data_IF_977854889227
#
_entry.id   IF_977854889227
#
_cell.length_a   1.000
_cell.length_b   1.000
_cell.length_c   1.000
_cell.angle_alpha   90.00
_cell.angle_beta   90.00
_cell.angle_gamma   90.00
#
_symmetry.space_group_name_H-M   'P 1'
#
loop_
_entity.id
_entity.type
_entity.pdbx_description
1 polymer ?
#
# COMPACT_ATOMS: atom_id res chain seq x y z
N UNK A 1 -18.01 -5.36 11.67
CA UNK A 1 -18.41 -4.08 12.20
C UNK A 1 -18.63 -3.30 11.62
N UNK A 2 -19.52 -2.45 11.45
CA UNK A 2 -19.43 -0.80 10.43
C UNK A 2 -18.77 0.36 11.39
N UNK A 3 -18.06 0.49 10.78
CA UNK A 3 -17.74 1.88 11.29
C UNK A 3 -18.02 3.39 11.19
N UNK A 4 -19.47 3.52 10.48
CA UNK A 4 -19.74 4.40 10.14
C UNK A 4 -19.89 5.63 11.65
N UNK A 5 -20.95 5.10 12.69
CA UNK A 5 -20.86 5.86 13.97
C UNK A 5 -19.59 6.30 14.69
N UNK A 6 -18.64 5.57 14.47
CA UNK A 6 -17.57 5.66 15.34
C UNK A 6 -16.75 6.96 14.29
N UNK A 7 -16.60 6.92 13.26
CA UNK A 7 -16.25 7.68 11.91
C UNK A 7 -17.00 9.25 12.93
N UNK A 8 -18.23 9.08 12.26
CA UNK A 8 -19.11 10.04 12.62
C UNK A 8 -18.67 10.75 14.36
N UNK A 9 -18.71 10.00 15.05
CA UNK A 9 -17.86 10.79 16.58
C UNK A 9 -16.99 11.25 16.04
N UNK A 10 -15.53 10.43 15.31
CA UNK A 10 -14.69 11.58 15.18
C UNK A 10 -14.78 13.02 14.28
N UNK A 11 -15.64 12.99 13.99
CA UNK A 11 -15.42 14.25 12.59
C UNK A 11 -16.38 15.27 13.65
N UNK A 12 -17.12 14.44 15.04
CA UNK A 12 -18.00 15.71 15.81
C UNK A 12 -17.15 16.25 17.03
N UNK A 13 -15.91 15.44 17.11
CA UNK A 13 -14.76 15.87 18.18
C UNK A 13 -13.83 16.85 17.35
N UNK A 14 -13.48 16.83 16.16
CA UNK A 14 -12.83 17.50 15.18
C UNK A 14 -13.07 18.91 14.66
N UNK A 15 -14.70 18.91 14.94
CA UNK A 15 -15.71 19.80 13.98
C UNK A 15 -15.09 21.10 14.33
N UNK A 16 -14.66 22.24 15.56
CA UNK A 16 -14.45 23.06 15.69
C UNK A 16 -12.65 23.04 15.88
N UNK A 17 -11.90 22.18 15.70
CA UNK A 17 -10.36 22.36 15.32
C UNK A 17 -10.30 22.11 14.03
N UNK A 18 -11.25 21.59 12.98
CA UNK A 18 -11.03 21.59 11.41
C UNK A 18 -12.12 22.74 10.84
N UNK A 19 -12.23 23.73 11.71
CA UNK A 19 -13.37 24.76 11.52
C UNK A 19 -12.86 25.72 9.77
N UNK A 20 -13.70 25.64 8.89
CA UNK A 20 -13.03 26.41 7.85
C UNK A 20 -12.21 25.46 6.79
N UNK A 21 -11.70 24.69 7.19
CA UNK A 21 -10.81 23.41 6.13
C UNK A 21 -11.70 22.68 5.57
N UNK A 22 -11.66 21.90 4.71
CA UNK A 22 -12.46 21.46 3.39
C UNK A 22 -11.32 19.94 4.12
N UNK A 23 -12.62 18.79 4.16
CA UNK A 23 -11.59 17.35 4.00
C UNK A 23 -11.29 16.89 2.97
N UNK A 24 -10.23 16.27 3.35
CA UNK A 24 -9.20 15.90 2.60
C UNK A 24 -8.45 14.21 2.99
N UNK A 25 -7.25 14.27 2.69
CA UNK A 25 -6.54 12.70 3.08
C UNK A 25 -6.62 12.44 4.32
N UNK A 26 -6.81 13.82 5.47
CA UNK A 26 -7.61 13.01 6.89
C UNK A 26 -8.50 12.71 7.17
N UNK A 27 -9.88 12.65 6.94
CA UNK A 27 -11.00 11.83 7.06
C UNK A 27 -10.84 10.54 6.61
N UNK A 28 -10.32 10.36 5.10
CA UNK A 28 -9.67 8.93 4.83
C UNK A 28 -8.78 8.10 5.31
N UNK A 29 -7.45 8.54 6.11
CA UNK A 29 -7.24 7.82 7.30
C UNK A 29 -7.47 7.80 8.27
N UNK A 30 -8.38 8.63 8.55
CA UNK A 30 -9.04 8.23 10.29
C UNK A 30 -10.20 7.18 9.73
N UNK A 31 -10.72 6.56 8.87
CA UNK A 31 -11.60 5.28 8.07
C UNK A 31 -10.56 4.46 8.56
N UNK A 32 -9.44 4.60 7.91
CA UNK A 32 -8.20 3.50 7.80
C UNK A 32 -8.13 2.80 9.00
N UNK A 33 -7.80 3.86 9.60
CA UNK A 33 -7.37 3.63 11.29
C UNK A 33 -8.23 3.16 12.49
N UNK A 34 -9.79 3.26 12.10
CA UNK A 34 -10.54 3.09 13.09
C UNK A 34 -10.95 1.34 12.54
N UNK A 35 -10.69 1.04 11.37
CA UNK A 35 -10.81 -0.58 11.32
C UNK A 35 -9.43 -0.76 12.01
N UNK A 36 -8.47 -0.17 11.33
CA UNK A 36 -6.98 -1.06 12.50
C UNK A 36 -7.58 -1.36 13.94
N UNK A 37 -7.97 -0.18 14.78
CA UNK A 37 -8.25 0.05 15.81
C UNK A 37 -8.96 -1.31 16.46
N UNK A 38 -10.03 -1.86 15.42
CA UNK A 38 -11.00 -2.87 15.62
C UNK A 38 -10.68 -4.01 15.48
N UNK A 39 -9.55 -4.06 14.97
CA UNK A 39 -9.13 -5.57 14.64
C UNK A 39 -8.12 -6.11 15.64
N UNK A 40 -7.21 -5.01 16.21
CA UNK A 40 -6.24 -5.04 17.25
C UNK A 40 -7.51 -5.52 18.39
N UNK A 41 -8.48 -4.72 18.50
CA UNK A 41 -9.30 -4.93 19.79
C UNK A 41 -9.62 -6.58 19.24
N UNK A 42 -10.17 -6.89 18.48
CA UNK A 42 -10.63 -8.11 18.57
C UNK A 42 -9.13 -9.51 18.51
N UNK A 43 -7.79 -9.02 18.17
CA UNK A 43 -7.07 -9.54 17.91
C UNK A 43 -7.06 -9.88 19.74
N UNK A 44 -6.23 -9.10 20.68
CA UNK A 44 -6.39 -8.96 22.09
C UNK A 44 -7.26 -9.69 22.43
N UNK A 45 -8.66 -9.39 22.33
CA UNK A 45 -9.70 -10.36 22.83
C UNK A 45 -9.56 -12.09 22.98
N UNK A 46 -9.69 -12.40 21.40
CA UNK A 46 -9.62 -14.19 21.02
C UNK A 46 -7.85 -14.53 20.86
N UNK A 47 -6.64 -13.38 21.20
CA UNK A 47 -5.38 -14.12 20.88
C UNK A 47 -5.17 -14.34 19.55
N UNK A 48 -5.90 -13.82 18.44
CA UNK A 48 -5.80 -13.68 16.94
C UNK A 48 -4.41 -12.92 16.75
N UNK A 49 -3.73 -13.65 15.89
CA UNK A 49 -2.95 -12.79 14.71
C UNK A 49 -4.13 -11.78 13.90
N UNK A 50 -3.65 -10.36 13.76
CA UNK A 50 -4.38 -9.47 12.62
C UNK A 50 -2.85 -9.71 11.09
N UNK A 51 -3.70 -10.17 10.40
CA UNK A 51 -2.65 -10.03 8.88
C UNK A 51 -2.68 -9.12 8.10
N UNK A 52 -1.69 -8.26 8.21
CA UNK A 52 -1.92 -7.05 7.08
C UNK A 52 -1.77 -7.09 5.70
N UNK A 53 -2.75 -6.66 5.07
CA UNK A 53 -2.59 -7.49 3.43
C UNK A 53 -2.59 -6.92 2.39
N UNK A 54 -1.25 -5.36 2.76
CA UNK A 54 -0.57 -4.75 2.01
C UNK A 54 0.09 -5.25 1.39
N UNK A 55 0.57 -5.25 -0.52
CA UNK A 55 1.42 -5.83 -1.21
C UNK A 55 2.69 -4.93 -1.65
N UNK A 56 3.84 -5.43 -2.21
CA UNK A 56 4.79 -4.81 -2.28
C UNK A 56 4.80 -3.66 -3.11
N UNK A 57 3.46 -3.64 -4.31
CA UNK A 57 3.32 -2.62 -4.84
C UNK A 57 2.69 -1.54 -4.18
N UNK A 58 1.72 -1.32 -3.36
CA UNK A 58 1.40 -0.43 -2.42
C UNK A 58 2.42 0.01 -1.78
N UNK A 59 3.17 -1.23 -0.64
CA UNK A 59 4.05 -0.32 0.17
C UNK A 59 5.49 -0.16 -0.32
N UNK A 60 5.81 -0.27 -1.55
CA UNK A 60 7.04 0.57 -2.37
C UNK A 60 6.76 2.07 -2.31
N UNK A 61 5.62 2.59 -3.06
CA UNK A 61 5.24 3.92 -3.21
C UNK A 61 4.68 4.36 -1.72
N UNK A 62 4.28 3.63 -0.67
CA UNK A 62 3.37 4.25 0.07
C UNK A 62 2.34 4.49 0.39
N UNK A 63 1.44 3.91 -0.60
CA UNK A 63 0.31 3.49 -0.95
C UNK A 63 -0.98 2.94 0.01
N UNK A 64 -0.57 3.59 1.22
CA UNK A 64 -1.65 2.76 2.85
C UNK A 64 -1.45 4.09 4.03
N UNK A 65 -2.17 3.66 4.63
CA UNK A 65 -2.31 4.60 5.83
C UNK A 65 -1.40 3.92 6.83
N UNK A 66 -0.55 4.77 7.52
CA UNK A 66 0.33 4.36 8.31
C UNK A 66 -0.54 4.31 9.68
N UNK A 67 -0.74 3.12 10.50
CA UNK A 67 -1.37 2.56 11.57
C UNK A 67 -2.48 2.69 10.97
N UNK A 68 -3.59 2.56 9.75
CA UNK A 68 -4.25 2.31 9.40
C UNK A 68 -4.59 0.70 9.19
N UNK A 69 -4.56 0.55 7.38
CA UNK A 69 -4.57 -0.67 6.61
C UNK A 69 -2.90 -1.54 6.64
N UNK A 70 -1.60 -0.74 7.05
CA UNK A 70 -0.69 -1.15 7.86
C UNK A 70 -0.29 -2.34 8.87
N UNK A 71 -1.47 -2.37 9.96
CA UNK A 71 -1.90 -2.95 10.93
C UNK A 71 -1.94 -4.40 11.11
N UNK A 72 -1.20 -4.85 11.98
CA UNK A 72 -0.73 -6.53 11.72
C UNK A 72 0.27 -7.01 12.50
N UNK A 73 0.01 -8.64 12.77
CA UNK A 73 1.36 -8.85 13.26
C UNK A 73 2.27 -8.92 12.29
N UNK A 74 1.73 -9.61 11.19
CA UNK A 74 2.43 -10.81 10.23
C UNK A 74 1.62 -9.81 8.68
N UNK A 75 2.64 -9.55 7.70
CA UNK A 75 1.83 -9.04 6.25
C UNK A 75 2.21 -10.78 5.17
N UNK A 76 1.66 -11.09 4.63
CA UNK A 76 1.40 -12.29 4.10
C UNK A 76 1.87 -12.01 2.33
N UNK A 77 1.29 -10.59 1.73
CA UNK A 77 1.55 -10.38 0.64
C UNK A 77 2.97 -9.31 0.74
N UNK A 78 3.63 -9.36 1.48
CA UNK A 78 4.47 -8.32 2.09
C UNK A 78 5.49 -8.14 0.96
N UNK A 79 6.05 -9.18 0.00
CA UNK A 79 6.94 -9.08 -0.99
C UNK A 79 6.31 -9.76 -2.06
N UNK A 80 4.98 -9.57 -2.48
CA UNK A 80 4.28 -9.96 -3.63
C UNK A 80 3.97 -8.72 -4.52
N UNK A 81 4.52 -8.50 -5.67
CA UNK A 81 3.54 -7.57 -6.41
C UNK A 81 2.20 -7.80 -6.83
N UNK A 82 1.29 -6.72 -6.82
CA UNK A 82 -0.28 -6.58 -7.44
C UNK A 82 -0.24 -7.41 -8.41
N UNK A 83 -0.02 -7.18 -9.79
CA UNK A 83 0.30 -8.27 -10.59
C UNK A 83 0.40 -9.52 -10.10
N UNK A 84 1.72 -9.55 -9.55
CA UNK A 84 1.51 -11.27 -8.82
C UNK A 84 0.44 -11.59 -8.02
N UNK A 85 -0.15 -10.85 -6.95
CA UNK A 85 -1.10 -11.16 -6.55
C UNK A 85 -2.43 -11.81 -7.32
N UNK A 86 -2.92 -10.50 -8.35
CA UNK A 86 -3.80 -11.76 -9.28
C UNK A 86 -3.55 -12.96 -10.13
N UNK A 87 -1.88 -13.01 -10.57
CA UNK A 87 -1.83 -14.01 -10.90
C UNK A 87 -1.97 -15.98 -10.21
N UNK A 88 -1.69 -14.80 -9.04
CA UNK A 88 -1.90 -16.25 -7.42
C UNK A 88 -3.18 -16.43 -7.44
N UNK A 89 -4.17 -15.66 -7.28
CA UNK A 89 -5.78 -15.84 -7.47
C UNK A 89 -6.58 -16.55 -8.59
N UNK A 90 -5.50 -15.82 -9.55
CA UNK A 90 -6.39 -16.91 -10.85
C UNK A 90 -5.73 -18.29 -10.64
N UNK A 91 -4.51 -18.95 -10.51
CA UNK A 91 -3.73 -20.16 -10.58
C UNK A 91 -5.05 -20.66 -9.04
N UNK A 92 -5.07 -19.90 -7.64
CA UNK A 92 -5.62 -20.54 -6.82
C UNK A 92 -7.18 -21.06 -7.18
N UNK A 93 -7.80 -20.02 -7.94
CA UNK A 93 -8.97 -20.64 -8.86
C UNK A 93 -8.96 -21.39 -9.65
N UNK A 94 -8.26 -22.22 -10.11
CA UNK A 94 -8.01 -23.13 -10.98
C UNK A 94 -7.68 -24.35 -10.07
N UNK A 95 -7.52 -24.41 -9.06
CA UNK A 95 -7.95 -25.76 -8.44
C UNK A 95 -8.83 -25.68 -7.39
N UNK A 96 -9.43 -24.43 -7.25
CA UNK A 96 -10.78 -24.50 -6.54
C UNK A 96 -11.10 -23.07 -6.88
N UNK A 97 -12.37 -23.50 -7.17
CA UNK A 97 -12.76 -21.19 -7.25
C UNK A 97 -13.56 -20.85 -5.80
N UNK A 98 -12.64 -20.64 -4.92
CA UNK A 98 -12.86 -19.84 -3.70
C UNK A 98 -12.86 -18.39 -4.13
N UNK A 99 -12.03 -17.59 -4.81
CA UNK A 99 -12.14 -16.34 -5.07
C UNK A 99 -13.10 -15.60 -5.96
N UNK A 100 -14.60 -15.16 -5.83
CA UNK A 100 -15.63 -14.42 -6.42
C UNK A 100 -14.65 -13.90 -7.59
N UNK A 101 -14.70 -14.30 -8.83
CA UNK A 101 -14.78 -13.82 -9.96
C UNK A 101 -15.02 -11.64 -9.61
N UNK A 102 -16.09 -11.80 -9.47
CA UNK A 102 -15.91 -9.75 -8.74
C UNK A 102 -14.71 -9.26 -8.20
N UNK A 103 -14.23 -9.90 -7.29
CA UNK A 103 -12.77 -9.31 -6.44
C UNK A 103 -12.02 -9.02 -7.64
N UNK A 104 -11.71 -9.86 -8.63
CA UNK A 104 -10.55 -9.93 -9.65
C UNK A 104 -10.82 -8.47 -10.88
N UNK A 105 -12.31 -8.86 -10.98
CA UNK A 105 -12.80 -7.95 -12.16
C UNK A 105 -13.18 -6.41 -11.60
N UNK A 106 -13.17 -6.32 -10.57
CA UNK A 106 -13.18 -4.71 -9.93
C UNK A 106 -12.51 -4.18 -9.74
N UNK A 107 -12.66 -2.61 -10.44
CA UNK A 107 -11.27 -2.02 -10.27
C UNK A 107 -10.34 -1.37 -9.41
N UNK A 108 -9.41 -1.49 -8.81
CA UNK A 108 -8.70 -1.44 -7.40
C UNK A 108 -8.98 -0.17 -6.98
N UNK A 109 -8.97 -0.07 -5.70
CA UNK A 109 -9.70 0.76 -4.89
C UNK A 109 -9.37 0.72 -3.06
N UNK A 110 -8.89 1.46 -2.59
CA UNK A 110 -9.03 1.98 -1.37
C UNK A 110 -10.35 2.20 -0.82
N UNK A 111 -11.32 2.44 -1.39
CA UNK A 111 -13.15 2.64 -1.06
C UNK A 111 -12.93 3.58 0.21
N UNK A 112 -11.84 4.80 0.19
CA UNK A 112 -12.44 5.66 1.06
C UNK A 112 -12.66 6.72 0.99
N UNK A 113 -13.41 7.48 -0.63
CA UNK A 113 -14.02 8.21 -1.02
C UNK A 113 -14.54 7.99 -2.58
N UNK A 114 -15.59 8.52 -2.54
CA UNK A 114 -16.32 8.25 -3.95
C UNK A 114 -15.41 8.25 -5.19
N UNK A 115 -15.84 7.06 -6.11
CA UNK A 115 -14.75 6.96 -7.34
C UNK A 115 -13.40 7.45 -7.43
N UNK A 116 -12.69 6.89 -5.84
CA UNK A 116 -11.11 6.90 -6.19
C UNK A 116 -10.82 5.41 -6.74
N UNK A 117 -9.40 5.15 -7.43
CA UNK A 117 -9.06 4.39 -8.46
C UNK A 117 -7.70 4.60 -7.87
N UNK A 118 -7.28 3.14 -7.56
CA UNK A 118 -5.55 3.77 -7.12
C UNK A 118 -4.71 4.13 -8.48
N UNK A 119 -5.32 3.22 -9.56
CA UNK A 119 -4.14 3.45 -10.69
C UNK A 119 -4.66 4.71 -11.79
N UNK A 120 -5.18 5.73 -10.91
CA UNK A 120 -5.48 7.45 -11.96
C UNK A 120 -4.16 8.23 -10.79
N UNK A 121 -4.52 7.54 -8.54
CA UNK A 121 -3.09 8.29 -8.14
C UNK A 121 -2.13 8.05 -8.49
N UNK A 122 -1.75 6.79 -9.01
CA UNK A 122 -0.39 5.91 -9.13
C UNK A 122 -0.19 5.82 -10.57
N UNK A 123 -0.21 4.49 -11.06
CA UNK A 123 -0.17 4.08 -12.23
C UNK A 123 -0.89 2.87 -12.77
N UNK A 124 -1.00 2.36 -13.44
CA UNK A 124 -1.50 0.90 -13.92
C UNK A 124 -0.41 0.01 -13.53
N UNK A 125 -0.88 -1.48 -12.95
CA UNK A 125 0.01 -2.02 -11.92
C UNK A 125 0.53 -2.95 -12.81
N UNK A 126 0.78 -2.76 -13.87
CA UNK A 126 1.50 -3.28 -14.95
C UNK A 126 3.03 -2.80 -15.26
N UNK A 127 2.86 -1.31 -15.44
CA UNK A 127 3.49 -0.47 -15.46
C UNK A 127 4.39 0.12 -13.99
N UNK A 128 3.73 0.32 -13.25
CA UNK A 128 3.90 0.70 -11.29
C UNK A 128 5.11 -0.81 -10.67
N UNK A 129 4.37 -2.01 -11.15
CA UNK A 129 5.76 -3.26 -10.83
C UNK A 129 7.14 -3.42 -11.48
N UNK A 130 7.09 -2.84 -13.02
CA UNK A 130 8.41 -3.05 -13.51
C UNK A 130 8.43 -1.88 -13.06
N UNK A 131 8.67 -0.65 -13.30
CA UNK A 131 9.04 0.31 -12.66
C UNK A 131 9.84 -0.29 -10.89
N UNK A 132 8.96 -0.95 -10.20
CA UNK A 132 9.60 -1.47 -8.96
C UNK A 132 10.20 -2.24 -9.14
N UNK A 133 10.49 -3.05 -10.05
CA UNK A 133 11.22 -3.92 -10.03
C UNK A 133 12.52 -4.00 -10.49
N UNK A 134 12.67 -3.14 -11.68
CA UNK A 134 13.66 -2.64 -12.16
C UNK A 134 15.01 -1.55 -11.27
N UNK A 135 13.92 -0.76 -10.27
CA UNK A 135 14.44 0.19 -8.94
C UNK A 135 14.59 -0.49 -8.31
N UNK A 136 13.99 -1.49 -7.32
CA UNK A 136 14.75 -2.03 -6.44
C UNK A 136 14.84 -3.38 -6.22
N UNK A 137 14.41 -4.31 -7.34
CA UNK A 137 15.62 -5.36 -7.07
C UNK A 137 16.50 -5.49 -8.47
N UNK A 138 16.89 -4.72 -9.37
CA UNK A 138 17.59 -4.77 -10.31
C UNK A 138 18.58 -3.50 -9.85
N UNK A 139 18.18 -2.37 -9.32
CA UNK A 139 19.00 -1.47 -9.08
C UNK A 139 19.42 -0.42 -9.80
N UNK A 140 18.61 -0.29 -11.30
CA UNK A 140 18.90 0.45 -12.45
C UNK A 140 18.68 1.95 -11.62
N UNK A 141 19.26 2.73 -12.42
CA UNK A 141 19.35 4.06 -12.35
C UNK A 141 18.20 4.70 -12.97
N UNK A 142 17.58 6.03 -12.89
CA UNK A 142 16.71 6.94 -13.43
C UNK A 142 16.66 6.39 -15.16
N UNK A 143 17.54 7.06 -15.54
CA UNK A 143 18.51 6.66 -17.06
C UNK A 143 18.08 5.51 -17.37
N UNK A 144 18.45 4.45 -16.95
CA UNK A 144 18.34 3.22 -17.02
C UNK A 144 17.17 3.10 -17.35
N UNK A 145 16.19 3.34 -16.30
CA UNK A 145 14.71 3.12 -16.78
C UNK A 145 14.25 3.80 -17.65
N UNK A 146 14.29 4.96 -18.14
CA UNK A 146 14.08 5.73 -19.13
C UNK A 146 14.68 5.06 -20.49
N UNK A 147 15.75 4.72 -20.89
CA UNK A 147 16.15 4.16 -22.02
C UNK A 147 14.99 2.61 -22.40
N UNK A 148 15.01 1.93 -21.32
CA UNK A 148 13.99 0.83 -21.61
C UNK A 148 12.21 1.29 -22.51
N UNK A 149 12.37 2.10 -21.78
CA UNK A 149 11.34 3.08 -22.96
C UNK A 149 9.92 3.45 -22.08
N UNK A 150 9.89 3.46 -21.01
CA UNK A 150 9.40 4.36 -20.10
C UNK A 150 9.56 5.99 -19.70
N UNK A 151 8.02 6.56 -19.90
CA UNK A 151 7.76 7.35 -19.46
C UNK A 151 8.63 8.40 -18.46
N UNK A 152 9.97 9.82 -18.94
CA UNK A 152 10.78 9.77 -17.39
C UNK A 152 9.56 10.66 -16.21
N UNK A 153 8.87 10.83 -16.71
CA UNK A 153 7.93 11.71 -15.53
C UNK A 153 7.77 10.81 -15.00
N UNK A 154 6.84 9.52 -15.22
CA UNK A 154 6.41 8.45 -14.41
C UNK A 154 7.64 7.54 -13.54
N UNK A 155 8.53 7.37 -14.36
CA UNK A 155 9.89 6.58 -13.62
C UNK A 155 10.21 7.84 -12.49
N UNK A 156 10.31 9.20 -12.88
CA UNK A 156 10.95 10.32 -11.56
C UNK A 156 9.68 10.09 -10.38
N UNK A 157 8.48 10.47 -10.81
CA UNK A 157 7.42 9.97 -9.78
C UNK A 157 6.92 8.84 -9.00
N UNK A 158 7.36 7.92 -9.42
CA UNK A 158 7.67 6.14 -8.41
C UNK A 158 8.87 6.54 -8.09
N UNK A 159 9.69 6.83 -8.31
CA UNK A 159 10.78 6.82 -7.31
C UNK A 159 11.15 7.61 -6.57
N UNK A 160 10.82 9.12 -6.65
CA UNK A 160 10.33 10.13 -5.40
C UNK A 160 9.25 9.17 -4.75
N UNK A 161 8.56 9.21 -4.87
CA UNK A 161 7.35 7.80 -3.94
C UNK A 161 7.85 6.94 -3.35
N UNK A 162 8.60 5.94 -3.73
CA UNK A 162 9.50 4.94 -3.40
C UNK A 162 10.10 5.49 -2.13
N UNK A 163 11.26 6.62 -2.54
CA UNK A 163 12.52 7.09 -1.36
C UNK A 163 11.50 7.50 -0.31
N UNK A 164 10.51 8.56 -0.38
CA UNK A 164 10.29 9.53 0.77
C UNK A 164 9.18 8.72 1.14
N UNK A 165 9.23 7.31 1.14
CA UNK A 165 8.18 6.40 1.95
C UNK A 165 8.96 5.19 2.80
N UNK A 166 10.27 5.38 3.03
CA UNK A 166 10.84 4.39 3.80
C UNK A 166 10.39 4.32 4.99
N UNK A 167 9.77 5.83 5.96
CA UNK A 167 10.03 5.63 7.04
C UNK A 167 8.47 4.45 7.36
N UNK A 168 7.46 5.15 6.46
CA UNK A 168 6.32 3.93 6.20
C UNK A 168 6.48 2.37 6.15
N UNK A 169 7.87 2.14 5.56
CA UNK A 169 8.12 0.31 5.09
C UNK A 169 8.78 -0.18 6.64
N UNK A 170 9.26 0.70 7.24
CA UNK A 170 10.52 0.52 8.51
C UNK A 170 9.06 0.17 9.60
N UNK A 171 8.46 0.55 10.10
CA UNK A 171 6.98 0.52 10.78
C UNK A 171 5.95 -0.36 9.87
N UNK A 172 6.07 -1.36 9.20
CA UNK A 172 5.14 -2.34 8.62
C UNK A 172 5.60 -3.62 9.25
N UNK A 173 4.66 -4.39 9.73
CA UNK A 173 5.07 -5.73 10.27
C UNK A 173 6.02 -6.55 9.22
N UNK A 174 6.44 -7.60 10.03
CA UNK A 174 7.05 -8.92 9.26
C UNK A 174 6.34 -9.35 8.27
N UNK A 175 7.15 -9.91 7.03
CA UNK A 175 6.24 -10.62 6.46
C UNK A 175 7.49 -11.86 5.50
N UNK A 176 6.81 -12.13 4.80
CA UNK A 176 7.52 -13.33 3.84
C UNK A 176 8.43 -12.87 2.65
N UNK A 177 9.42 -13.26 2.62
CA UNK A 177 10.41 -12.78 1.27
C UNK A 177 10.31 -13.94 0.17
N UNK A 178 9.83 -13.74 -0.95
CA UNK A 178 9.87 -14.36 -2.22
C UNK A 178 10.86 -13.98 -3.37
N UNK A 179 10.81 -12.86 -3.81
CA UNK A 179 12.18 -12.00 -4.57
C UNK A 179 13.28 -12.22 -4.32
N UNK A 180 14.01 -11.78 -4.86
CA UNK A 180 15.52 -12.03 -4.95
C UNK A 180 16.18 -10.35 -4.01
N UNK A 181 14.81 -9.32 -4.03
CA UNK A 181 15.60 -8.42 -3.61
C UNK A 181 14.23 -7.83 -2.46
N UNK A 182 13.97 -7.51 -0.89
CA UNK A 182 13.21 -7.24 -0.12
C UNK A 182 13.31 -6.27 0.45
N UNK A 183 12.49 -5.28 0.43
CA UNK A 183 12.69 -3.98 1.35
C UNK A 183 12.70 -4.45 2.38
N UNK A 184 13.55 -3.62 3.52
CA UNK A 184 14.25 -3.87 4.19
C UNK A 184 15.55 -4.75 4.81
N UNK A 185 15.58 -5.68 4.69
CA UNK A 185 17.15 -5.98 5.51
C UNK A 185 17.77 -6.00 3.86
N UNK A 186 17.43 -6.63 3.00
CA UNK A 186 18.00 -6.51 1.46
C UNK A 186 18.18 -5.06 1.11
N UNK A 187 17.62 -4.29 1.14
CA UNK A 187 17.26 -2.80 0.62
C UNK A 187 17.26 -1.96 1.62
N UNK A 188 18.65 -1.90 2.51
CA UNK A 188 18.61 -0.41 3.73
C UNK A 188 19.21 0.69 2.84
N UNK A 189 17.97 1.55 3.37
CA UNK A 189 17.98 2.76 2.69
C UNK A 189 17.86 3.97 4.12
N UNK A 190 18.64 4.88 4.61
CA UNK A 190 18.79 6.05 5.07
C UNK A 190 16.77 6.60 5.11
N UNK A 191 16.25 6.77 6.50
CA UNK A 191 14.75 7.20 6.52
C UNK A 191 15.20 8.79 6.29
N UNK A 192 15.65 9.66 7.13
CA UNK A 192 16.25 10.96 6.07
C UNK A 192 17.26 11.12 5.07
N UNK A 193 16.70 10.89 3.87
CA UNK A 193 17.40 11.05 2.39
C UNK A 193 17.53 12.07 1.81
N UNK A 194 18.31 12.78 2.02
CA UNK A 194 18.11 14.09 0.74
C UNK A 194 19.04 14.20 -0.44
N UNK A 195 19.31 12.88 -0.92
CA UNK A 195 20.02 12.86 -2.16
C UNK A 195 18.76 12.64 -3.23
N UNK A 196 18.95 14.15 -4.40
CA UNK A 196 18.18 13.48 -5.05
C UNK A 196 19.22 13.35 -6.57
N UNK A 197 18.59 12.38 -7.52
CA UNK A 197 19.08 12.06 -8.90
C UNK A 197 18.56 13.16 -9.39
N UNK A 198 17.41 13.51 -9.51
CA UNK A 198 16.78 14.51 -10.35
C UNK A 198 16.05 15.55 -9.72
#
# INVERSE_FOLDING_TARGET
IPIKNIFDKYLEEFQEIFKGLKPDTTEENLQARIRGNILMALSNKFGWIVIATGNKSEMSVGYSTLYGDMVGGFAVLKDVLKTKVYELSYYRNSISKVIPDRVLTKPPSAELRPNQTDEAELLPYPILDQIIQLYVEQDLTVEEIVKLGFEEKDVKKIINLIDKNEYKRRQAPIGIKITERAFGKDRRMPITNRFKEF
#
